data_IF_867338497459
#
_entry.id   IF_867338497459
#
_cell.length_a   1.000
_cell.length_b   1.000
_cell.length_c   1.000
_cell.angle_alpha   90.00
_cell.angle_beta   90.00
_cell.angle_gamma   90.00
#
_symmetry.space_group_name_H-M   'P 1'
#
loop_
_entity.id
_entity.type
_entity.pdbx_description
1 polymer ?
#
# COMPACT_ATOMS: atom_id res chain seq x y z
N UNK A 1 -10.58 -9.67 5.41
CA UNK A 1 -10.24 -10.05 3.79
C UNK A 1 -8.91 -9.57 3.74
N UNK A 2 -7.93 -10.48 2.78
CA UNK A 2 -6.41 -9.82 2.16
C UNK A 2 -6.13 -9.59 1.10
N UNK A 3 -5.98 -8.71 0.19
CA UNK A 3 -5.03 -8.15 -0.93
C UNK A 3 -3.42 -7.91 -1.11
N UNK A 4 -2.67 -8.51 -2.04
CA UNK A 4 -1.72 -8.44 -2.40
C UNK A 4 -1.71 -8.05 -3.85
N UNK A 5 -1.14 -6.60 -3.83
CA UNK A 5 -0.89 -6.06 -5.33
C UNK A 5 0.67 -6.21 -5.54
N UNK A 6 1.46 -6.66 -6.15
CA UNK A 6 2.64 -6.83 -6.73
C UNK A 6 3.03 -6.08 -8.16
N UNK A 7 3.64 -5.36 -8.06
CA UNK A 7 4.48 -4.14 -9.03
C UNK A 7 6.04 -4.36 -9.84
N UNK A 8 6.01 -6.12 -9.29
CA UNK A 8 7.45 -6.48 -10.09
C UNK A 8 8.65 -5.93 -8.64
N UNK A 9 8.79 -4.55 -8.26
CA UNK A 9 9.99 -4.53 -7.55
C UNK A 9 9.89 -4.43 -6.28
N UNK A 10 8.56 -3.82 -6.44
CA UNK A 10 7.76 -3.52 -4.93
C UNK A 10 6.19 -4.47 -4.72
N UNK A 11 5.80 -4.78 -3.88
CA UNK A 11 4.17 -5.27 -3.73
C UNK A 11 3.60 -4.46 -2.33
N UNK A 12 2.30 -4.66 -2.02
CA UNK A 12 1.77 -4.18 -0.66
C UNK A 12 0.79 -5.07 -0.65
N UNK A 13 0.21 -5.25 1.13
CA UNK A 13 -0.70 -6.13 1.33
C UNK A 13 -1.69 -5.47 1.93
N UNK A 14 -2.69 -5.35 1.83
CA UNK A 14 -3.79 -4.24 2.02
C UNK A 14 -4.62 -5.86 2.95
N UNK A 15 -4.94 -4.84 3.80
CA UNK A 15 -6.51 -5.63 5.04
C UNK A 15 -7.37 -4.80 5.00
N UNK A 16 -8.59 -5.75 4.80
CA UNK A 16 -10.16 -4.73 4.62
C UNK A 16 -11.38 -5.55 5.07
N UNK A 17 -12.17 -5.11 5.86
CA UNK A 17 -13.34 -6.38 6.15
C UNK A 17 -14.38 -5.72 4.96
N UNK A 18 -14.40 -4.40 3.92
CA UNK A 18 -15.47 -4.42 3.40
C UNK A 18 -14.88 -5.32 2.04
N UNK A 19 -16.49 -6.53 1.74
CA UNK A 19 -16.19 -6.99 0.06
C UNK A 19 -16.02 -6.36 -0.72
N UNK A 20 -16.44 -5.27 -0.84
CA UNK A 20 -16.79 -4.14 -2.07
C UNK A 20 -15.26 -3.52 -2.20
N UNK A 21 -14.74 -3.43 -1.30
CA UNK A 21 -13.52 -2.47 -1.37
C UNK A 21 -12.48 -2.72 -2.53
N UNK A 22 -11.93 -4.00 -3.13
CA UNK A 22 -11.40 -4.52 -4.24
C UNK A 22 -12.06 -3.58 -5.70
N UNK A 23 -13.23 -3.60 -5.31
CA UNK A 23 -14.49 -2.97 -6.97
C UNK A 23 -13.91 -1.29 -6.85
N UNK A 24 -14.01 -0.89 -5.25
CA UNK A 24 -13.74 0.50 -5.44
C UNK A 24 -12.64 0.96 -5.89
N UNK A 25 -11.08 0.00 -5.30
CA UNK A 25 -9.88 0.41 -5.58
C UNK A 25 -9.71 0.75 -7.10
N UNK A 26 -10.09 -0.63 -7.64
CA UNK A 26 -9.92 -0.56 -9.29
C UNK A 26 -10.44 0.35 -10.08
N UNK A 27 -12.07 0.95 -9.38
CA UNK A 27 -12.57 1.91 -10.49
C UNK A 27 -11.79 3.23 -10.25
N UNK A 28 -11.60 3.58 -8.65
CA UNK A 28 -10.67 4.56 -8.28
C UNK A 28 -8.90 4.88 -8.90
N UNK A 29 -8.57 3.67 -8.94
CA UNK A 29 -7.33 3.99 -10.02
C UNK A 29 -7.53 3.86 -11.49
N UNK A 30 -8.70 3.29 -12.32
CA UNK A 30 -9.05 3.75 -13.41
C UNK A 30 -9.52 5.14 -13.90
N UNK A 31 -9.86 5.90 -12.77
CA UNK A 31 -10.20 7.42 -12.85
C UNK A 31 -8.93 8.17 -12.53
N UNK A 32 -7.43 7.59 -12.18
CA UNK A 32 -6.42 8.41 -12.42
C UNK A 32 -5.37 8.23 -13.75
N UNK A 33 -5.52 9.57 -14.24
CA UNK A 33 -4.45 9.41 -14.96
C UNK A 33 -3.44 8.89 -14.85
N UNK A 34 -2.80 8.21 -15.84
CA UNK A 34 -1.75 6.70 -16.07
C UNK A 34 -0.26 7.34 -15.29
N UNK A 35 -0.19 8.31 -15.11
CA UNK A 35 0.56 9.05 -15.18
C UNK A 35 0.55 9.94 -13.65
N UNK A 36 -0.03 10.01 -12.59
CA UNK A 36 -0.25 10.74 -11.35
C UNK A 36 -0.54 10.00 -9.97
N UNK A 37 -0.41 8.70 -10.05
CA UNK A 37 -0.75 7.61 -8.84
C UNK A 37 0.13 8.15 -7.51
N UNK A 38 0.36 9.13 -6.98
CA UNK A 38 0.81 10.02 -5.65
C UNK A 38 0.74 8.63 -4.52
N UNK A 39 1.55 8.07 -3.78
CA UNK A 39 1.64 7.73 -2.98
C UNK A 39 0.74 7.90 -1.44
N UNK A 40 1.17 9.36 -1.49
CA UNK A 40 0.53 9.56 -0.59
C UNK A 40 -1.45 9.86 -0.86
N UNK A 41 -2.10 10.08 -2.13
CA UNK A 41 -2.95 10.05 -2.48
C UNK A 41 -3.92 8.35 -1.81
N UNK A 42 -2.75 7.54 -2.68
CA UNK A 42 -3.68 5.80 -2.27
C UNK A 42 -3.62 5.82 -0.89
N UNK A 43 -2.48 6.15 -0.26
CA UNK A 43 -2.27 5.71 1.31
C UNK A 43 -3.77 6.61 2.14
N UNK A 44 -4.08 7.92 1.44
CA UNK A 44 -5.33 8.15 2.09
C UNK A 44 -6.50 8.10 1.61
N UNK A 45 -6.96 7.29 0.63
CA UNK A 45 -7.86 6.67 -0.10
C UNK A 45 -7.89 5.59 0.82
N UNK A 46 -6.98 4.50 0.60
CA UNK A 46 -7.18 3.12 1.94
C UNK A 46 -7.48 3.38 3.10
N UNK A 47 -6.86 4.50 3.81
CA UNK A 47 -7.55 4.94 5.66
C UNK A 47 -9.16 5.84 5.47
N UNK A 48 -9.36 6.25 4.26
CA UNK A 48 -10.79 6.50 3.81
C UNK A 48 -11.58 5.21 4.07
N UNK A 49 -11.60 4.24 3.89
CA UNK A 49 -12.18 2.95 3.32
C UNK A 49 -11.96 2.16 4.46
N UNK A 50 -10.49 2.70 5.43
CA UNK A 50 -10.70 1.57 6.30
C UNK A 50 -9.91 0.62 6.48
N UNK A 51 -8.88 0.54 5.38
CA UNK A 51 -7.95 -0.13 5.29
C UNK A 51 -6.35 -0.47 5.37
N UNK A 52 -6.16 -1.49 6.44
CA UNK A 52 -5.29 -1.13 6.40
C UNK A 52 -3.89 -1.83 5.54
N UNK A 53 -2.59 -1.30 5.97
CA UNK A 53 -1.91 -1.82 5.13
C UNK A 53 0.16 -2.11 4.94
N UNK A 54 0.24 -2.70 4.34
CA UNK A 54 2.11 -2.78 4.44
C UNK A 54 3.10 -2.77 3.22
N UNK A 55 3.55 -2.07 3.01
CA UNK A 55 4.40 -2.40 1.29
C UNK A 55 5.89 -2.84 2.16
N UNK A 56 6.38 -3.64 0.78
CA UNK A 56 7.31 -4.16 0.95
C UNK A 56 8.49 -4.28 -0.23
N UNK A 57 9.67 -4.80 -0.01
CA UNK A 57 10.32 -4.74 -1.37
C UNK A 57 10.22 -6.48 -2.07
N UNK A 58 10.25 -6.77 -3.06
CA UNK A 58 9.89 -8.18 -3.76
C UNK A 58 11.33 -8.17 -4.10
N UNK A 59 12.24 -7.13 -5.05
CA UNK A 59 13.37 -7.91 -5.45
C UNK A 59 14.38 -7.89 -4.52
N UNK A 60 15.16 -9.14 -4.04
CA UNK A 60 16.73 -9.34 -3.26
C UNK A 60 17.29 -8.35 -4.48
N UNK A 61 18.22 -7.86 -4.05
CA UNK A 61 19.66 -7.04 -4.85
C UNK A 61 19.35 -5.55 -5.42
N UNK A 62 18.39 -5.24 -5.08
CA UNK A 62 18.36 -3.34 -5.41
C UNK A 62 18.57 -2.97 -4.11
N UNK A 63 20.17 -1.92 -4.83
CA UNK A 63 20.77 -1.13 -3.65
C UNK A 63 19.97 -0.40 -3.15
N UNK A 64 20.80 0.15 -2.41
CA UNK A 64 20.13 1.15 -1.19
C UNK A 64 19.86 2.30 -2.39
N UNK A 65 18.56 3.13 -1.72
CA UNK A 65 17.82 4.15 -2.69
C UNK A 65 17.30 4.05 -3.85
N UNK A 66 17.38 2.60 -4.16
CA UNK A 66 16.12 2.44 -5.19
C UNK A 66 14.57 3.25 -5.19
N UNK A 67 14.07 3.48 -6.19
CA UNK A 67 13.12 3.83 -6.52
C UNK A 67 11.72 3.36 -5.66
N UNK A 68 11.99 1.85 -5.83
CA UNK A 68 11.05 0.82 -4.87
C UNK A 68 11.22 1.24 -3.60
N UNK A 69 12.50 1.19 -2.92
CA UNK A 69 12.39 1.69 -1.73
C UNK A 69 11.67 3.09 -1.23
N UNK A 70 12.06 3.91 -1.90
CA UNK A 70 11.50 5.45 -1.93
C UNK A 70 10.35 5.08 -1.75
N UNK A 71 9.33 4.64 -2.34
CA UNK A 71 7.89 4.18 -2.23
C UNK A 71 7.01 3.63 -1.78
N UNK A 72 8.14 2.34 -1.22
CA UNK A 72 7.77 1.39 -0.20
C UNK A 72 7.84 2.63 1.51
N UNK A 73 9.08 3.15 1.67
CA UNK A 73 9.17 3.88 2.97
C UNK A 73 8.13 4.94 2.70
N UNK A 74 7.85 5.48 2.17
CA UNK A 74 6.71 6.91 1.70
C UNK A 74 5.75 6.35 1.80
N UNK A 75 4.95 5.05 1.15
CA UNK A 75 3.59 4.38 1.19
C UNK A 75 3.91 4.29 3.15
N UNK A 76 4.24 3.46 3.96
CA UNK A 76 4.70 2.69 5.14
C UNK A 76 4.60 3.74 5.53
N UNK A 77 5.37 5.43 5.87
CA UNK A 77 5.08 6.10 6.74
C UNK A 77 3.74 6.93 6.56
N UNK A 78 3.32 7.30 5.76
CA UNK A 78 1.90 7.44 5.72
C UNK A 78 1.09 6.92 6.16
N UNK A 79 1.11 5.63 6.07
CA UNK A 79 -0.12 4.57 6.46
C UNK A 79 -0.06 4.38 8.16
N UNK A 80 1.30 4.89 8.59
CA UNK A 80 1.85 4.80 9.85
C UNK A 80 1.49 6.51 10.49
N UNK A 81 1.52 7.26 10.02
CA UNK A 81 0.77 8.65 9.99
C UNK A 81 -0.79 8.63 10.36
N UNK A 82 -1.51 8.03 9.45
CA UNK A 82 -2.99 7.94 9.19
C UNK A 82 -3.52 6.38 10.29
N UNK A 83 -2.58 6.17 11.21
CA UNK A 83 -2.79 5.01 12.00
C UNK A 83 -3.51 3.32 11.29
N UNK A 84 -3.03 3.32 9.92
CA UNK A 84 -3.56 2.37 9.16
C UNK A 84 -2.31 1.40 8.52
N UNK A 85 -1.11 1.39 8.75
CA UNK A 85 0.07 0.59 9.17
C UNK A 85 -0.08 -0.71 9.60
N UNK A 86 -0.49 -1.68 9.09
CA UNK A 86 -0.51 -3.42 9.00
C UNK A 86 0.88 -3.76 9.91
N UNK A 87 1.44 -3.44 11.42
CA UNK A 87 2.79 -4.47 11.58
C UNK A 87 2.32 -5.79 12.27
N UNK A 88 2.89 -5.88 11.46
CA UNK A 88 2.63 -8.28 11.51
C UNK A 88 3.63 -8.06 13.33
N UNK A 89 4.30 -7.44 13.22
CA UNK A 89 5.51 -7.43 14.72
C UNK A 89 4.43 -7.94 15.98
N UNK A 90 3.13 -7.12 15.95
CA UNK A 90 2.22 -7.33 17.37
C UNK A 90 1.88 -8.63 17.47
N UNK A 91 1.77 -9.63 16.30
CA UNK A 91 1.03 -11.04 16.75
C UNK A 91 2.13 -11.97 17.00
N UNK A 92 3.49 -11.76 17.65
CA UNK A 92 4.45 -12.93 18.55
C UNK A 92 4.87 -12.02 19.75
N UNK A 93 3.99 -11.51 20.53
CA UNK A 93 4.36 -11.52 21.97
C UNK A 93 3.56 -12.47 23.01
#
# INVERSE_FOLDING_TARGET
MKMSMNNGEWGCDLYFDDPDFPRNLHVWLESLDDTNLVVSSLAMFLAEHNVAGRAVLLSEGLGFYSPAERIVNQFNEHMKELGMLFDDTVLLS
#
